data_IF_125617787639
#
_entry.id   IF_125617787639
#
_cell.length_a   1.000
_cell.length_b   1.000
_cell.length_c   1.000
_cell.angle_alpha   90.00
_cell.angle_beta   90.00
_cell.angle_gamma   90.00
#
_symmetry.space_group_name_H-M   'P 1'
#
loop_
_entity.id
_entity.type
_entity.pdbx_description
1 polymer ?
#
# COMPACT_ATOMS: atom_id res chain seq x y z
N UNK A 1 14.91 -97.70 62.19
CA UNK A 1 13.80 -96.91 61.30
C UNK A 1 14.44 -95.26 61.11
N UNK A 2 15.45 -95.15 61.40
CA UNK A 2 15.81 -94.31 62.23
C UNK A 2 16.91 -93.32 60.61
N UNK A 3 17.17 -93.79 60.19
CA UNK A 3 18.14 -93.13 59.00
C UNK A 3 17.39 -92.58 57.93
N UNK A 4 15.92 -92.74 57.45
CA UNK A 4 15.38 -92.36 56.69
C UNK A 4 14.32 -90.59 57.06
N UNK A 5 14.55 -90.60 58.36
CA UNK A 5 13.51 -90.25 58.77
C UNK A 5 14.75 -88.45 59.02
N UNK A 6 15.98 -88.34 59.09
CA UNK A 6 16.91 -87.60 58.97
C UNK A 6 17.30 -87.14 57.07
N UNK A 7 16.88 -87.48 56.51
CA UNK A 7 17.39 -87.40 55.41
C UNK A 7 15.74 -86.56 54.96
N UNK A 8 14.68 -86.81 55.15
CA UNK A 8 13.65 -86.22 54.70
C UNK A 8 13.67 -84.51 55.29
N UNK A 9 14.11 -84.44 56.67
CA UNK A 9 14.25 -83.42 57.80
C UNK A 9 15.09 -82.34 56.67
N UNK A 10 16.18 -83.24 56.98
CA UNK A 10 17.24 -82.21 55.70
C UNK A 10 16.89 -81.32 54.48
N UNK A 11 15.87 -81.91 53.55
CA UNK A 11 15.39 -81.86 52.33
C UNK A 11 14.35 -80.87 52.59
N UNK A 12 13.55 -80.75 53.40
CA UNK A 12 12.92 -80.07 54.25
C UNK A 12 13.52 -78.84 54.97
N UNK A 13 14.46 -78.54 55.12
CA UNK A 13 15.15 -77.22 55.83
C UNK A 13 15.73 -76.63 54.73
N UNK A 14 16.70 -77.58 53.77
CA UNK A 14 17.16 -76.85 52.35
C UNK A 14 16.01 -76.16 51.90
N UNK A 15 14.89 -76.88 51.63
CA UNK A 15 13.81 -76.20 50.35
C UNK A 15 12.89 -74.92 51.58
N UNK A 16 12.95 -74.95 52.75
CA UNK A 16 12.62 -73.93 53.79
C UNK A 16 13.50 -72.46 54.01
N UNK A 17 14.89 -72.77 53.58
CA UNK A 17 15.73 -71.93 53.63
C UNK A 17 15.99 -71.53 52.19
N UNK A 18 15.72 -71.81 51.19
CA UNK A 18 15.81 -71.65 50.01
C UNK A 18 14.45 -70.47 49.61
N UNK A 19 13.46 -71.22 49.61
CA UNK A 19 12.40 -70.35 49.86
C UNK A 19 12.06 -69.32 50.78
N UNK A 20 12.52 -68.97 52.22
CA UNK A 20 12.84 -67.74 52.64
C UNK A 20 13.53 -67.02 52.24
N UNK A 21 15.41 -67.03 51.78
CA UNK A 21 16.37 -66.56 50.75
C UNK A 21 15.62 -65.88 49.44
N UNK A 22 15.02 -66.81 48.46
CA UNK A 22 14.27 -65.89 47.57
C UNK A 22 12.65 -64.89 47.74
N UNK A 23 12.31 -65.54 48.96
CA UNK A 23 11.45 -64.37 49.63
C UNK A 23 11.91 -63.09 50.10
N UNK A 24 13.12 -63.28 50.86
CA UNK A 24 13.96 -62.10 51.03
C UNK A 24 14.23 -61.31 50.17
N UNK A 25 15.10 -61.95 48.78
CA UNK A 25 15.88 -61.05 47.52
C UNK A 25 14.58 -60.57 46.90
N UNK A 26 13.49 -61.50 47.20
CA UNK A 26 11.55 -60.34 46.56
C UNK A 26 11.57 -59.37 47.25
N UNK A 27 11.64 -59.61 48.46
CA UNK A 27 11.45 -58.52 49.28
C UNK A 27 12.19 -57.12 49.10
N UNK A 28 13.36 -57.55 49.61
CA UNK A 28 14.34 -56.60 48.87
C UNK A 28 14.27 -55.82 47.36
N UNK A 29 14.35 -56.76 46.75
CA UNK A 29 13.69 -55.92 45.02
C UNK A 29 12.91 -55.59 45.28
N UNK A 30 11.91 -55.59 45.94
CA UNK A 30 10.55 -54.77 45.66
C UNK A 30 10.55 -53.71 46.41
N UNK A 31 11.70 -53.51 47.72
CA UNK A 31 11.40 -51.75 48.43
C UNK A 31 12.41 -51.67 47.50
N UNK A 32 13.53 -51.66 46.60
CA UNK A 32 14.22 -50.92 45.65
C UNK A 32 13.83 -50.74 44.48
N UNK A 33 12.88 -51.61 43.53
CA UNK A 33 11.94 -50.64 43.16
C UNK A 33 11.24 -49.83 43.32
N UNK A 34 10.27 -49.99 44.64
CA UNK A 34 9.47 -48.69 45.18
C UNK A 34 10.15 -47.28 44.74
N UNK A 35 11.56 -47.67 45.63
CA UNK A 35 12.26 -46.91 46.14
C UNK A 35 12.81 -45.63 44.74
N UNK A 36 12.94 -46.78 43.78
CA UNK A 36 13.28 -46.08 42.54
C UNK A 36 12.33 -45.53 41.67
N UNK A 37 11.16 -46.07 41.53
CA UNK A 37 9.78 -45.54 41.69
C UNK A 37 9.94 -44.20 42.25
N UNK A 38 9.25 -43.89 43.40
CA UNK A 38 9.09 -42.60 44.17
C UNK A 38 9.98 -41.73 43.56
N UNK A 39 11.59 -41.97 43.44
CA UNK A 39 12.82 -41.06 42.47
C UNK A 39 12.25 -40.40 41.32
N UNK A 40 11.86 -41.11 40.44
CA UNK A 40 11.80 -41.06 39.40
C UNK A 40 10.31 -40.33 39.20
N UNK A 41 9.19 -40.60 39.75
CA UNK A 41 8.04 -39.75 39.78
C UNK A 41 8.40 -38.23 40.81
N UNK A 42 8.87 -38.41 41.98
CA UNK A 42 9.76 -36.40 42.36
C UNK A 42 10.41 -36.24 40.95
N UNK A 43 11.32 -36.99 40.87
CA UNK A 43 11.87 -36.18 39.29
C UNK A 43 11.06 -35.68 38.29
N UNK A 44 10.03 -36.25 37.71
CA UNK A 44 9.32 -36.08 36.77
C UNK A 44 8.86 -35.01 37.24
N UNK A 45 8.16 -35.00 38.62
CA UNK A 45 7.06 -34.11 39.48
C UNK A 45 7.66 -32.41 39.34
N UNK A 46 8.97 -32.42 39.27
CA UNK A 46 9.41 -31.16 39.88
C UNK A 46 9.51 -30.21 38.85
N UNK A 47 9.83 -31.13 37.46
CA UNK A 47 10.67 -30.16 36.41
C UNK A 47 9.92 -30.29 35.02
N UNK A 48 9.01 -31.23 34.86
CA UNK A 48 8.75 -31.47 33.51
C UNK A 48 7.32 -31.14 32.54
N UNK A 49 6.64 -30.33 33.44
CA UNK A 49 5.41 -29.67 32.44
C UNK A 49 4.52 -28.38 32.97
N UNK A 50 4.87 -28.44 33.96
CA UNK A 50 4.11 -26.62 34.36
C UNK A 50 5.32 -25.72 33.67
N UNK A 51 6.48 -25.83 34.45
CA UNK A 51 7.31 -24.69 33.68
C UNK A 51 7.60 -24.69 32.47
N UNK A 52 7.77 -25.91 31.50
CA UNK A 52 7.43 -25.66 30.11
C UNK A 52 5.79 -24.99 29.63
N UNK A 53 5.00 -24.97 30.11
CA UNK A 53 3.78 -24.41 29.47
C UNK A 53 4.06 -23.49 29.97
N UNK A 54 4.41 -22.83 30.98
CA UNK A 54 4.79 -21.22 31.78
C UNK A 54 5.47 -20.55 30.59
N UNK A 55 6.78 -21.14 30.34
CA UNK A 55 7.55 -20.70 28.95
C UNK A 55 6.90 -20.67 27.65
N UNK A 56 6.37 -21.73 27.66
CA UNK A 56 5.35 -22.13 26.13
C UNK A 56 4.60 -20.28 26.14
N UNK A 57 3.65 -20.37 27.25
CA UNK A 57 2.87 -19.17 27.33
C UNK A 57 3.95 -17.89 27.06
N UNK A 58 4.45 -18.10 27.70
CA UNK A 58 5.40 -16.63 27.42
C UNK A 58 5.98 -16.24 26.40
N UNK A 59 6.58 -17.36 25.46
CA UNK A 59 7.19 -17.46 24.44
C UNK A 59 5.76 -17.17 23.01
N UNK A 60 4.63 -17.63 23.42
CA UNK A 60 3.06 -17.20 22.38
C UNK A 60 2.60 -15.88 23.13
N UNK A 61 3.06 -15.46 24.02
CA UNK A 61 3.09 -13.37 24.36
C UNK A 61 3.77 -12.74 23.21
N UNK A 62 4.82 -13.13 23.53
CA UNK A 62 5.93 -12.30 22.83
C UNK A 62 6.08 -12.42 20.87
N UNK A 63 5.51 -13.31 20.71
CA UNK A 63 5.07 -14.21 18.88
C UNK A 63 3.83 -13.41 18.54
N UNK A 64 2.76 -13.41 19.38
CA UNK A 64 1.85 -12.51 19.14
C UNK A 64 1.55 -10.70 19.05
N UNK A 65 2.41 -10.25 20.04
CA UNK A 65 3.36 -8.94 20.09
C UNK A 65 4.11 -9.02 18.53
N UNK A 66 5.01 -9.45 18.68
CA UNK A 66 5.89 -9.44 16.96
C UNK A 66 4.54 -9.85 16.06
N UNK A 67 3.82 -10.33 15.92
CA UNK A 67 2.43 -10.84 15.14
C UNK A 67 1.61 -9.49 14.83
N UNK A 68 1.53 -9.02 15.98
CA UNK A 68 0.63 -7.85 15.77
C UNK A 68 1.52 -6.58 15.58
N UNK A 69 2.84 -6.07 15.86
CA UNK A 69 3.43 -5.52 15.17
C UNK A 69 3.65 -5.69 14.30
N UNK A 70 4.60 -6.68 13.56
CA UNK A 70 4.53 -6.91 12.17
C UNK A 70 3.07 -6.60 11.33
N UNK A 71 1.84 -7.00 11.54
CA UNK A 71 0.84 -6.72 10.79
C UNK A 71 0.63 -4.97 10.81
N UNK A 72 0.54 -4.39 11.95
CA UNK A 72 0.68 -2.84 11.91
C UNK A 72 1.51 -2.26 10.79
N UNK A 73 2.85 -2.70 10.30
CA UNK A 73 3.95 -2.37 9.83
C UNK A 73 3.53 -2.42 8.07
N UNK A 74 3.55 -3.91 8.24
CA UNK A 74 2.60 -4.44 7.04
C UNK A 74 1.45 -3.55 6.39
N UNK A 75 0.63 -2.70 7.60
CA UNK A 75 -0.17 -2.34 6.88
C UNK A 75 -0.04 -0.50 6.30
N UNK A 76 0.96 0.07 7.09
CA UNK A 76 1.72 1.16 6.88
C UNK A 76 2.38 0.91 5.45
N UNK A 77 3.21 -0.16 4.85
CA UNK A 77 4.12 -0.37 4.21
C UNK A 77 2.98 -0.64 2.85
N UNK A 78 2.20 -1.25 3.05
CA UNK A 78 0.82 -1.68 2.08
C UNK A 78 0.28 -0.28 1.49
N UNK A 79 -0.10 0.72 2.70
CA UNK A 79 -0.57 1.79 2.00
C UNK A 79 0.36 2.83 1.50
N UNK A 80 1.72 3.02 1.97
CA UNK A 80 3.03 3.61 1.35
C UNK A 80 2.82 3.44 -0.21
N UNK A 81 2.98 2.08 -0.36
CA UNK A 81 3.20 0.78 -1.41
C UNK A 81 2.33 1.45 -2.77
N UNK A 82 0.59 1.77 -2.22
CA UNK A 82 -0.32 1.36 -2.86
C UNK A 82 -0.47 2.99 -3.32
N UNK A 83 -0.17 4.33 -2.44
CA UNK A 83 0.32 6.05 -2.63
C UNK A 83 1.62 5.94 -3.69
N UNK A 84 2.39 4.83 -3.77
CA UNK A 84 3.37 4.96 -4.59
C UNK A 84 2.84 4.51 -5.61
N UNK A 85 2.66 3.51 -6.19
CA UNK A 85 2.05 2.94 -7.55
C UNK A 85 1.08 3.87 -7.94
N UNK A 86 0.25 4.17 -7.70
CA UNK A 86 -0.56 5.56 -7.85
C UNK A 86 -0.42 6.54 -8.46
N UNK A 87 1.18 7.18 -7.97
CA UNK A 87 1.76 8.28 -8.10
C UNK A 87 2.36 7.47 -9.35
N UNK A 88 2.95 6.54 -9.69
CA UNK A 88 3.62 6.12 -10.68
C UNK A 88 2.97 5.95 -11.97
N UNK A 89 1.62 5.15 -11.99
CA UNK A 89 0.88 5.42 -12.76
C UNK A 89 0.11 6.60 -13.37
N UNK A 90 0.03 8.09 -12.74
CA UNK A 90 0.17 9.23 -13.18
C UNK A 90 1.09 9.87 -14.05
N UNK A 91 2.57 9.28 -13.47
CA UNK A 91 3.80 9.68 -14.34
C UNK A 91 3.71 8.87 -15.60
N UNK A 92 3.51 7.56 -15.67
CA UNK A 92 3.08 6.72 -17.25
C UNK A 92 1.79 7.63 -18.17
N UNK A 93 1.10 8.17 -17.17
CA UNK A 93 -0.03 9.12 -18.27
C UNK A 93 0.44 9.96 -18.87
N UNK A 94 1.62 10.52 -18.42
CA UNK A 94 2.20 11.77 -18.85
C UNK A 94 1.43 12.97 -17.87
N UNK A 95 1.25 12.34 -16.68
CA UNK A 95 1.31 13.81 -15.42
C UNK A 95 1.77 13.63 -14.67
N UNK A 96 2.52 14.35 -14.04
CA UNK A 96 3.34 14.34 -12.92
C UNK A 96 3.22 15.28 -11.96
N UNK A 97 3.46 14.74 -10.61
CA UNK A 97 3.40 15.97 -9.48
C UNK A 97 3.10 16.93 -9.52
N UNK A 98 2.07 18.08 -9.61
CA UNK A 98 2.28 19.51 -9.82
C UNK A 98 3.37 20.26 -9.22
N UNK A 99 3.95 20.98 -9.42
CA UNK A 99 4.88 21.94 -8.57
C UNK A 99 4.05 22.92 -8.07
N UNK A 100 4.34 23.09 -6.59
CA UNK A 100 3.87 23.88 -5.85
C UNK A 100 4.74 24.49 -5.00
N UNK A 101 5.30 25.93 -4.97
CA UNK A 101 5.44 26.46 -4.41
C UNK A 101 5.48 26.71 -2.79
N UNK A 102 6.40 26.45 -1.51
CA UNK A 102 6.06 26.46 -0.12
C UNK A 102 5.35 27.11 0.23
N UNK A 103 5.09 28.84 -0.61
CA UNK A 103 3.83 29.41 -0.20
C UNK A 103 2.50 29.66 -0.51
N UNK A 104 2.64 28.17 -1.48
CA UNK A 104 1.06 28.37 -2.38
C UNK A 104 0.12 28.46 -1.21
N UNK A 105 -0.89 28.18 -0.73
CA UNK A 105 -2.03 28.21 0.06
C UNK A 105 -2.26 26.62 -0.24
N UNK A 106 -3.00 25.66 0.88
CA UNK A 106 -3.61 24.69 0.43
C UNK A 106 -4.87 24.46 -0.54
N UNK A 107 -5.72 25.37 -0.34
CA UNK A 107 -6.91 25.43 -1.23
C UNK A 107 -6.62 25.36 -2.39
N UNK A 108 -5.30 26.48 -3.11
CA UNK A 108 -4.92 26.05 -4.51
C UNK A 108 -4.19 24.60 -5.06
N UNK A 109 -3.66 23.97 -3.81
CA UNK A 109 -2.81 22.58 -4.13
C UNK A 109 -4.44 22.16 -4.18
N UNK A 110 -5.07 21.89 -3.22
CA UNK A 110 -6.64 21.08 -3.02
C UNK A 110 -7.49 20.98 -4.77
N UNK A 111 -7.20 22.24 -4.98
CA UNK A 111 -7.73 22.56 -6.41
C UNK A 111 -7.54 21.91 -7.87
N UNK A 112 -6.41 22.49 -8.02
CA UNK A 112 -4.91 21.83 -8.71
C UNK A 112 -5.16 20.47 -8.20
N UNK A 113 -5.60 19.24 -7.53
CA UNK A 113 -5.17 17.71 -7.21
C UNK A 113 -6.68 17.46 -7.67
N UNK A 114 -7.91 18.25 -7.48
CA UNK A 114 -8.91 17.79 -7.85
C UNK A 114 -8.80 17.61 -9.76
N UNK A 115 -8.57 18.74 -9.96
CA UNK A 115 -8.70 18.60 -11.97
C UNK A 115 -7.28 17.61 -12.06
N UNK A 116 -6.83 17.68 -11.87
CA UNK A 116 -5.56 16.85 -11.86
C UNK A 116 -6.15 14.83 -12.07
N UNK A 117 -6.88 14.87 -10.69
CA UNK A 117 -7.66 13.65 -10.64
C UNK A 117 -8.52 13.45 -12.23
N UNK A 118 -9.28 14.55 -11.72
CA UNK A 118 -10.34 14.82 -13.57
C UNK A 118 -9.56 14.06 -15.07
N UNK A 119 -8.29 14.97 -14.95
CA UNK A 119 -8.11 14.98 -16.04
C UNK A 119 -7.13 13.06 -15.98
N UNK A 120 -6.88 12.46 -14.87
CA UNK A 120 -5.92 11.45 -15.15
C UNK A 120 -7.48 10.36 -15.46
N UNK A 121 -8.38 10.23 -14.91
CA UNK A 121 -9.49 9.71 -14.95
C UNK A 121 -9.99 9.84 -16.21
N UNK A 122 -10.13 10.85 -16.82
CA UNK A 122 -10.18 10.91 -18.54
C UNK A 122 -9.25 10.44 -19.09
N UNK A 123 -8.10 10.18 -18.87
CA UNK A 123 -6.87 9.18 -19.64
C UNK A 123 -6.95 7.87 -19.22
N UNK A 124 -7.25 7.36 -18.27
CA UNK A 124 -7.76 5.86 -17.70
C UNK A 124 -8.68 5.37 -17.98
N UNK A 125 -9.88 6.31 -18.06
CA UNK A 125 -11.08 5.65 -19.27
C UNK A 125 -11.07 5.98 -20.45
N UNK A 126 -9.92 6.19 -21.35
CA UNK A 126 -9.61 6.60 -22.85
C UNK A 126 -10.78 7.36 -23.44
N UNK A 127 -11.40 8.28 -22.05
CA UNK A 127 -11.86 9.66 -22.66
C UNK A 127 -11.24 11.14 -22.85
N UNK A 128 -9.78 11.31 -23.05
CA UNK A 128 -8.80 12.17 -23.40
C UNK A 128 -8.75 12.14 -25.03
N UNK A 129 -9.01 11.67 -25.85
CA UNK A 129 -9.12 11.71 -26.93
C UNK A 129 -10.84 11.19 -27.52
N UNK A 130 -10.87 11.33 -28.98
CA UNK A 130 -11.98 10.84 -29.46
C UNK A 130 -11.51 10.47 -30.79
N UNK A 131 -11.87 9.26 -31.17
CA UNK A 131 -11.31 8.44 -32.80
C UNK A 131 -13.08 8.32 -33.45
N UNK A 132 -13.06 9.26 -34.17
CA UNK A 132 -13.98 9.25 -35.29
C UNK A 132 -14.61 8.61 -35.91
N UNK A 133 -13.27 7.19 -36.53
CA UNK A 133 -13.45 5.94 -37.64
C UNK A 133 -13.11 4.45 -37.09
N UNK A 134 -13.66 3.71 -37.18
CA UNK A 134 -13.53 2.42 -37.06
C UNK A 134 -12.42 2.00 -38.09
N UNK A 135 -11.05 2.17 -37.94
CA UNK A 135 -9.53 1.75 -38.20
C UNK A 135 -9.46 0.77 -38.65
N UNK A 136 -9.03 0.14 -39.54
CA UNK A 136 -8.59 -1.36 -39.70
C UNK A 136 -6.98 -1.41 -40.68
N UNK A 137 -6.41 -2.45 -40.24
CA UNK A 137 -4.43 -2.03 -40.15
C UNK A 137 -4.51 -3.51 -41.49
N UNK A 138 -4.16 -3.47 -42.27
CA UNK A 138 -4.19 -4.51 -43.61
C UNK A 138 -4.96 -5.49 -43.51
N UNK A 139 -6.89 -5.32 -43.43
CA UNK A 139 -7.79 -5.76 -42.59
C UNK A 139 -7.96 -6.86 -41.25
N UNK A 140 -6.67 -6.25 -40.77
CA UNK A 140 -7.55 -6.13 -39.41
C UNK A 140 -7.75 -5.16 -38.56
N UNK A 141 -9.32 -5.63 -37.83
CA UNK A 141 -9.63 -4.59 -36.97
C UNK A 141 -9.06 -4.48 -35.99
N UNK A 142 -8.10 -5.56 -35.13
CA UNK A 142 -7.88 -5.49 -33.75
C UNK A 142 -6.58 -5.14 -33.96
N UNK A 143 -5.55 -4.87 -34.94
CA UNK A 143 -4.12 -4.07 -35.13
C UNK A 143 -4.50 -2.75 -35.28
N UNK A 144 -5.82 -2.12 -36.03
CA UNK A 144 -6.50 -1.14 -36.08
C UNK A 144 -6.39 -0.41 -35.04
N UNK A 145 -7.27 -1.11 -33.90
CA UNK A 145 -7.69 -0.52 -32.47
C UNK A 145 -6.55 -0.30 -31.69
N UNK A 146 -5.26 -1.29 -31.60
CA UNK A 146 -4.15 -1.20 -31.03
C UNK A 146 -3.14 0.27 -31.54
N UNK A 147 -3.18 0.80 -32.77
CA UNK A 147 -2.86 1.44 -33.44
C UNK A 147 -3.30 2.55 -32.60
N UNK A 148 -5.04 3.43 -32.72
CA UNK A 148 -5.53 4.31 -32.39
C UNK A 148 -5.30 4.30 -31.02
N UNK A 149 -5.01 2.99 -29.92
CA UNK A 149 -4.46 3.43 -28.87
C UNK A 149 -2.96 3.79 -28.61
N UNK A 150 -2.20 3.92 -29.53
CA UNK A 150 -0.91 4.20 -29.18
C UNK A 150 -0.98 5.15 -29.75
N UNK A 151 -1.79 5.88 -30.82
CA UNK A 151 -1.64 6.87 -31.41
C UNK A 151 -2.27 8.37 -30.25
N UNK A 152 -3.58 7.50 -29.30
CA UNK A 152 -4.20 8.47 -28.37
C UNK A 152 -2.91 8.53 -27.30
N UNK A 153 -2.41 7.79 -27.00
CA UNK A 153 -1.05 7.65 -25.97
C UNK A 153 0.06 8.64 -26.27
N UNK A 154 0.04 8.66 -27.46
CA UNK A 154 1.26 9.91 -28.12
C UNK A 154 0.56 11.10 -28.44
N UNK A 155 -0.29 11.39 -28.50
CA UNK A 155 -1.31 12.58 -28.96
C UNK A 155 -1.00 13.38 -27.04
N UNK A 156 -1.91 12.50 -26.70
CA UNK A 156 -1.96 13.09 -25.25
C UNK A 156 -0.38 13.54 -24.09
N UNK A 157 0.32 12.34 -24.67
CA UNK A 157 1.61 12.73 -24.40
C UNK A 157 2.56 13.71 -24.70
N UNK A 158 2.25 14.31 -26.31
CA UNK A 158 2.44 15.58 -27.21
C UNK A 158 1.87 16.62 -26.37
N UNK A 159 0.55 16.76 -26.02
CA UNK A 159 -0.26 17.79 -25.67
C UNK A 159 0.14 17.93 -24.28
N UNK A 160 -0.11 17.16 -23.53
CA UNK A 160 0.85 17.47 -22.31
C UNK A 160 1.94 18.14 -22.07
N UNK A 161 2.91 17.32 -23.02
CA UNK A 161 4.36 18.60 -22.74
C UNK A 161 4.53 20.42 -23.14
N UNK A 162 3.17 20.14 -24.21
CA UNK A 162 3.02 21.78 -24.60
C UNK A 162 2.04 22.32 -23.26
N UNK A 163 1.14 21.72 -22.84
CA UNK A 163 0.40 22.58 -21.60
C UNK A 163 1.63 22.47 -20.40
N UNK A 164 2.33 21.59 -20.24
CA UNK A 164 3.81 22.02 -19.48
C UNK A 164 4.50 23.12 -19.83
N UNK A 165 5.56 23.24 -20.71
CA UNK A 165 5.61 24.25 -21.34
C UNK A 165 4.79 25.98 -21.92
N UNK A 166 3.57 25.70 -21.45
CA UNK A 166 2.95 26.79 -21.32
C UNK A 166 2.35 27.29 -19.93
N UNK A 167 2.13 26.16 -19.17
CA UNK A 167 2.25 26.55 -17.69
C UNK A 167 3.57 26.81 -17.17
N UNK A 168 4.24 26.86 -17.21
CA UNK A 168 6.53 27.30 -16.90
C UNK A 168 5.99 28.89 -17.27
N UNK A 169 5.83 29.34 -18.32
CA UNK A 169 5.62 30.75 -18.79
C UNK A 169 4.68 31.88 -18.81
N UNK A 170 3.43 30.74 -17.76
CA UNK A 170 2.36 32.22 -17.59
C UNK A 170 3.02 32.79 -16.04
N UNK A 171 2.98 34.31 -16.86
CA UNK A 171 3.37 34.88 -15.83
C UNK A 171 1.82 36.14 -16.06
N UNK A 172 1.50 37.07 -14.98
CA UNK A 172 0.50 37.86 -14.89
C UNK A 172 -0.11 38.74 -15.75
N UNK A 173 -1.73 38.06 -16.18
CA UNK A 173 -2.30 38.62 -17.34
C UNK A 173 -1.52 37.78 -19.26
N UNK A 174 -0.65 36.35 -19.02
CA UNK A 174 -0.48 36.05 -19.92
C UNK A 174 -1.70 34.49 -19.58
N UNK A 175 -2.88 34.73 -19.27
CA UNK A 175 -3.38 33.07 -19.36
C UNK A 175 -4.21 33.20 -20.70
N UNK A 176 -4.99 34.69 -20.99
CA UNK A 176 -5.08 34.36 -22.85
C UNK A 176 -3.64 34.05 -23.84
N UNK A 177 -2.83 34.25 -23.44
CA UNK A 177 -1.59 34.33 -24.31
C UNK A 177 -1.75 32.63 -24.15
N UNK A 178 -1.99 32.11 -22.83
CA UNK A 178 -1.25 30.83 -22.62
C UNK A 178 -2.70 29.44 -23.35
N UNK A 179 -4.24 29.98 -23.50
CA UNK A 179 -5.05 29.38 -23.60
C UNK A 179 -5.30 29.46 -25.45
N UNK A 180 -4.86 30.77 -25.80
CA UNK A 180 -4.82 30.73 -27.93
C UNK A 180 -3.18 30.01 -28.37
N UNK A 181 -1.84 29.57 -27.13
CA UNK A 181 -1.17 28.48 -27.83
C UNK A 181 -1.41 27.16 -27.48
N UNK A 182 -2.36 26.90 -26.40
CA UNK A 182 -3.27 25.58 -26.22
C UNK A 182 -4.04 24.78 -27.18
N UNK A 183 -4.93 25.78 -28.09
CA UNK A 183 -5.74 25.63 -29.21
C UNK A 183 -4.64 25.46 -30.34
N UNK A 184 -4.05 26.29 -30.61
CA UNK A 184 -3.15 26.31 -31.75
C UNK A 184 -2.11 24.56 -31.65
N UNK A 185 -1.64 24.43 -30.63
CA UNK A 185 -1.68 22.97 -30.25
C UNK A 185 -2.19 22.29 -30.09
N UNK A 186 -3.34 22.20 -30.27
CA UNK A 186 -4.43 21.24 -30.37
C UNK A 186 -4.79 21.30 -31.93
N UNK A 187 -4.81 22.09 -32.65
CA UNK A 187 -4.99 22.44 -34.13
C UNK A 187 -3.80 21.69 -34.52
N UNK A 188 -2.96 21.84 -34.27
CA UNK A 188 -1.46 20.88 -34.88
C UNK A 188 -1.13 19.62 -35.00
N UNK A 189 -1.98 19.26 -33.34
CA UNK A 189 -2.16 17.73 -33.13
C UNK A 189 -2.92 17.13 -34.29
N UNK A 190 -3.98 17.78 -34.35
CA UNK A 190 -5.39 17.04 -34.93
C UNK A 190 -4.62 17.28 -36.49
N UNK A 191 -4.05 18.39 -36.98
CA UNK A 191 -3.65 17.95 -38.26
C UNK A 191 -2.06 16.89 -38.30
N UNK A 192 -1.87 16.32 -37.51
CA UNK A 192 -0.57 15.35 -37.76
C UNK A 192 -1.54 14.10 -37.55
N UNK A 193 -2.61 14.06 -36.88
CA UNK A 193 -3.35 12.84 -36.51
C UNK A 193 -5.11 12.63 -37.61
N UNK A 194 -4.66 13.21 -38.40
CA UNK A 194 -5.72 13.60 -39.59
C UNK A 194 -5.39 12.22 -40.18
N UNK A 195 -4.68 11.29 -40.62
CA UNK A 195 -4.61 9.91 -41.09
C UNK A 195 -5.30 9.02 -40.34
N UNK A 196 -5.56 8.84 -39.20
CA UNK A 196 -6.18 7.88 -38.00
C UNK A 196 -7.28 8.49 -37.42
N UNK A 197 -7.77 10.07 -38.00
CA UNK A 197 -8.98 10.95 -37.13
C UNK A 197 -9.56 10.63 -35.79
N UNK A 198 -8.34 11.09 -34.99
CA UNK A 198 -8.05 11.80 -33.77
C UNK A 198 -8.26 12.39 -33.50
N UNK A 199 -8.86 12.84 -32.13
CA UNK A 199 -8.56 14.23 -31.65
C UNK A 199 -8.88 14.81 -30.03
N UNK A 200 -8.39 15.48 -29.59
CA UNK A 200 -8.32 15.62 -27.87
C UNK A 200 -10.17 15.87 -27.85
N UNK A 201 -10.33 15.23 -26.88
CA UNK A 201 -11.59 15.28 -25.93
C UNK A 201 -12.15 16.78 -25.84
N UNK A 202 -12.92 17.55 -26.13
CA UNK A 202 -13.11 18.71 -25.73
C UNK A 202 -13.31 18.73 -23.79
N UNK A 203 -13.64 17.64 -23.42
CA UNK A 203 -13.88 17.42 -22.09
C UNK A 203 -12.38 17.33 -21.23
N UNK A 204 -11.27 17.44 -22.10
CA UNK A 204 -9.96 17.24 -21.21
C UNK A 204 -9.11 18.35 -21.65
N UNK A 205 -9.45 19.02 -22.90
CA UNK A 205 -8.85 20.26 -22.83
C UNK A 205 -9.55 21.49 -22.38
N UNK A 206 -10.85 21.46 -21.61
CA UNK A 206 -11.26 21.90 -20.54
C UNK A 206 -10.69 22.15 -19.50
N UNK A 207 -10.62 20.57 -18.98
CA UNK A 207 -9.81 20.53 -17.83
C UNK A 207 -8.77 20.19 -17.47
N UNK A 208 -7.75 21.37 -18.87
CA UNK A 208 -6.30 22.12 -18.82
C UNK A 208 -6.64 22.95 -18.66
N UNK A 209 -7.53 24.02 -19.58
CA UNK A 209 -7.72 25.26 -19.30
C UNK A 209 -8.08 26.11 -17.80
N UNK A 210 -9.27 24.85 -16.75
CA UNK A 210 -9.32 25.15 -15.75
C UNK A 210 -8.09 25.01 -15.31
N UNK A 211 -7.03 23.97 -15.56
CA UNK A 211 -5.93 23.72 -14.48
C UNK A 211 -5.23 25.33 -14.78
N UNK A 212 -5.16 26.03 -15.88
CA UNK A 212 -4.34 27.22 -15.91
C UNK A 212 -4.87 28.06 -15.68
N UNK A 213 -6.85 28.67 -15.59
CA UNK A 213 -7.05 29.57 -14.86
C UNK A 213 -6.80 29.56 -13.55
N UNK A 214 -7.09 28.64 -12.57
CA UNK A 214 -6.82 28.12 -10.90
C UNK A 214 -5.06 28.75 -10.86
N UNK A 215 -4.48 28.81 -11.39
CA UNK A 215 -2.99 28.65 -11.48
C UNK A 215 -2.90 30.16 -11.88
N UNK A 216 -3.45 30.76 -12.86
CA UNK A 216 -3.43 32.35 -13.10
C UNK A 216 -4.25 33.29 -12.16
N UNK A 217 -5.23 32.79 -11.43
CA UNK A 217 -5.97 33.13 -10.55
C UNK A 217 -5.39 33.48 -9.31
N UNK A 218 -4.57 32.54 -8.69
CA UNK A 218 -3.82 32.35 -7.40
C UNK A 218 -2.45 33.31 -7.54
N UNK A 219 -1.97 33.41 -8.83
CA UNK A 219 -0.31 34.56 -8.93
C UNK A 219 -1.17 35.99 -9.26
N UNK A 220 -2.76 36.54 -9.45
CA UNK A 220 -3.16 37.26 -9.48
C UNK A 220 -3.51 38.26 -8.00
N UNK A 221 -4.40 37.28 -7.18
CA UNK A 221 -4.50 37.66 -6.06
C UNK A 221 -3.01 37.78 -4.78
N UNK A 222 -2.26 36.75 -5.16
CA UNK A 222 -1.04 36.96 -4.15
C UNK A 222 -0.46 38.24 -4.06
N UNK A 223 -0.72 39.42 -5.36
CA UNK A 223 -0.13 40.94 -5.11
C UNK A 223 -1.14 41.79 -4.49
N UNK A 224 -2.04 41.72 -3.56
CA UNK A 224 -3.04 42.36 -3.22
C UNK A 224 -2.70 42.32 -1.97
N UNK A 225 -1.80 42.03 -1.31
CA UNK A 225 -1.63 41.76 0.07
C UNK A 225 -0.48 43.13 -0.24
N UNK A 226 -1.19 43.97 0.58
CA UNK A 226 0.11 45.29 0.52
C UNK A 226 1.18 44.76 1.39
N UNK A 227 3.00 45.01 0.61
CA UNK A 227 4.19 44.94 1.29
C UNK A 227 4.16 46.04 2.43
N UNK A 228 3.93 45.79 3.97
CA UNK A 228 3.41 46.23 4.09
C UNK A 228 2.45 47.09 5.44
N UNK A 229 2.11 46.33 6.36
CA UNK A 229 1.45 46.72 7.40
C UNK A 229 1.43 45.69 8.49
N UNK A 230 2.03 45.51 9.87
CA UNK A 230 2.25 45.24 10.74
C UNK A 230 0.76 43.87 10.93
N UNK A 231 1.25 42.70 11.98
CA UNK A 231 0.48 42.00 12.56
C UNK A 231 -0.84 42.72 13.12
N UNK A 232 -2.15 42.05 12.73
CA UNK A 232 -3.07 42.75 13.67
C UNK A 232 -4.62 42.37 12.77
N UNK A 233 -5.03 41.76 12.86
CA UNK A 233 -6.41 41.59 12.24
C UNK A 233 -7.06 40.66 10.92
N UNK A 234 -6.86 38.83 11.45
CA UNK A 234 -6.86 38.10 10.30
C UNK A 234 -9.07 38.64 10.83
N UNK A 235 -9.68 39.33 9.48
CA UNK A 235 -10.91 39.57 9.58
C UNK A 235 -10.84 38.22 8.16
N UNK A 236 -11.92 37.00 9.09
CA UNK A 236 -12.67 36.00 8.45
C UNK A 236 -13.49 36.56 7.10
N UNK A 237 -13.36 36.05 5.84
CA UNK A 237 -14.40 36.12 4.18
C UNK A 237 -13.35 35.83 3.76
N UNK A 238 -13.61 34.59 2.44
CA UNK A 238 -14.89 33.92 2.35
C UNK A 238 -15.83 33.07 2.82
N UNK A 239 -17.11 32.84 3.32
CA UNK A 239 -18.01 31.81 3.64
C UNK A 239 -18.15 31.59 2.12
N UNK A 240 -18.06 29.98 1.94
CA UNK A 240 -18.61 29.65 0.52
C UNK A 240 -19.06 30.33 -0.71
N UNK A 241 -18.14 30.53 -1.50
CA UNK A 241 -18.13 31.30 -2.52
C UNK A 241 -17.08 30.41 -3.43
N UNK A 242 -17.16 29.24 -4.14
CA UNK A 242 -16.10 28.37 -5.13
C UNK A 242 -15.40 29.64 -6.24
N UNK A 243 -14.24 28.98 -6.90
CA UNK A 243 -13.11 29.85 -6.68
C UNK A 243 -13.70 30.54 -8.52
N UNK A 244 -14.63 29.91 -9.36
CA UNK A 244 -15.33 30.43 -10.12
C UNK A 244 -16.05 32.18 -10.05
N UNK A 245 -16.30 32.45 -8.92
CA UNK A 245 -16.68 33.94 -9.15
C UNK A 245 -15.76 34.93 -8.97
N UNK A 246 -14.59 34.63 -9.10
CA UNK A 246 -13.54 35.47 -8.66
C UNK A 246 -12.36 36.48 -9.64
N UNK A 247 -13.49 35.77 -10.46
CA UNK A 247 -12.46 36.05 -12.05
C UNK A 247 -13.59 37.02 -13.25
N UNK A 248 -14.41 37.85 -12.28
CA UNK A 248 -15.07 38.81 -13.18
C UNK A 248 -14.87 40.09 -12.79
#
# INVERSE_FOLDING_TARGET
MDALSNETLMVVWVVASTLAFVALALFLRSKHLKSKCQTVEAEVAERSAEELIEALYVQNGELEEKIAYGRQMLGKLTDAHLKAQTKVEKIKAGLPSPNFKADDDEDLKAAIQQIRDKQYRLIENNKATTSLSEWSWFGSKSDGKTLIKTYNKLMIGAFNAEVDLARSKIRRGSYDTAINKLEKSVTALEKLAETVNVLISPQYLQAKEEELEIRACARRWWCAVPSGRSAGGWRSGCPGKSIRWCCE
#
